data_IF_882707347136
#
_entry.id   IF_882707347136
#
_cell.length_a   1.000
_cell.length_b   1.000
_cell.length_c   1.000
_cell.angle_alpha   90.00
_cell.angle_beta   90.00
_cell.angle_gamma   90.00
#
_symmetry.space_group_name_H-M   'P 1'
#
loop_
_entity.id
_entity.type
_entity.pdbx_description
1 polymer ?
#
# COMPACT_ATOMS: atom_id res chain seq x y z
N UNK A 1 7.35 -81.99 -59.54
CA UNK A 1 7.03 -81.98 -58.01
C UNK A 1 6.93 -81.25 -57.24
N UNK A 2 6.09 -81.04 -56.75
CA UNK A 2 5.47 -79.92 -55.68
C UNK A 2 5.26 -80.33 -54.41
N UNK A 3 5.61 -80.47 -53.62
CA UNK A 3 5.49 -81.06 -51.88
C UNK A 3 5.10 -80.29 -51.48
N UNK A 4 3.68 -80.09 -50.80
CA UNK A 4 2.75 -79.17 -50.61
C UNK A 4 3.22 -79.73 -48.60
N UNK A 5 3.26 -78.80 -47.51
CA UNK A 5 3.38 -79.01 -46.75
C UNK A 5 2.26 -78.34 -45.55
N UNK A 6 1.44 -79.79 -45.40
CA UNK A 6 0.05 -78.73 -44.21
C UNK A 6 0.73 -78.42 -42.93
N UNK A 7 0.78 -77.66 -42.55
CA UNK A 7 0.63 -77.10 -41.16
C UNK A 7 -0.58 -77.59 -40.29
N UNK A 8 -0.94 -78.16 -39.34
CA UNK A 8 -1.80 -78.12 -38.38
C UNK A 8 -1.48 -77.43 -37.15
N UNK A 9 -2.63 -76.06 -37.41
CA UNK A 9 -2.25 -75.31 -35.98
C UNK A 9 -3.57 -75.66 -34.76
N UNK A 10 -3.16 -76.29 -33.73
CA UNK A 10 -3.61 -76.60 -32.95
C UNK A 10 -3.74 -75.70 -31.86
N UNK A 11 -5.56 -75.29 -31.51
CA UNK A 11 -5.75 -74.14 -30.78
C UNK A 11 -5.72 -74.31 -29.26
N UNK A 12 -5.16 -74.13 -28.51
CA UNK A 12 -4.70 -74.12 -27.00
C UNK A 12 -6.36 -73.22 -26.67
N UNK A 13 -7.11 -73.79 -26.31
CA UNK A 13 -8.01 -72.39 -25.72
C UNK A 13 -7.85 -72.63 -23.95
N UNK A 14 -7.22 -71.69 -23.59
CA UNK A 14 -6.94 -71.24 -22.05
C UNK A 14 -8.09 -70.82 -21.54
N UNK A 15 -8.88 -70.87 -20.76
CA UNK A 15 -9.98 -70.35 -19.87
C UNK A 15 -9.36 -69.65 -19.13
N UNK A 16 -9.68 -68.00 -19.00
CA UNK A 16 -9.11 -67.14 -18.10
C UNK A 16 -10.65 -67.14 -17.49
N UNK A 17 -10.42 -67.36 -16.34
CA UNK A 17 -11.47 -67.28 -15.08
C UNK A 17 -11.34 -65.74 -14.53
N UNK A 18 -12.03 -64.39 -15.01
CA UNK A 18 -11.82 -63.54 -14.04
C UNK A 18 -12.48 -63.69 -12.60
N UNK A 19 -11.61 -63.13 -11.78
CA UNK A 19 -11.93 -62.93 -11.10
C UNK A 19 -12.24 -61.37 -10.54
N UNK A 20 -13.44 -61.68 -10.30
CA UNK A 20 -14.16 -59.94 -9.86
C UNK A 20 -13.96 -59.32 -8.66
N UNK A 21 -12.45 -58.54 -8.71
CA UNK A 21 -11.90 -57.90 -7.29
C UNK A 21 -13.23 -57.13 -7.07
N UNK A 22 -13.85 -56.96 -5.91
CA UNK A 22 -14.61 -56.05 -4.94
C UNK A 22 -14.04 -54.50 -5.72
N UNK A 23 -14.89 -53.59 -5.99
CA UNK A 23 -14.88 -52.30 -5.81
C UNK A 23 -14.47 -51.74 -4.54
N UNK A 24 -13.27 -51.63 -4.19
CA UNK A 24 -12.97 -50.50 -3.21
C UNK A 24 -13.64 -49.00 -3.08
N UNK A 25 -14.50 -48.94 -2.00
CA UNK A 25 -15.16 -47.47 -1.95
C UNK A 25 -13.85 -46.71 -1.73
N UNK A 26 -13.75 -45.90 -2.83
CA UNK A 26 -13.25 -44.49 -3.14
C UNK A 26 -13.81 -43.80 -1.56
N UNK A 27 -13.44 -43.84 -0.15
CA UNK A 27 -13.64 -42.69 0.60
C UNK A 27 -13.45 -41.25 -0.08
N UNK A 28 -14.08 -40.68 -0.51
CA UNK A 28 -13.97 -39.17 -1.07
C UNK A 28 -14.09 -38.76 0.25
N UNK A 29 -12.59 -38.68 0.63
CA UNK A 29 -12.22 -37.22 2.03
C UNK A 29 -12.89 -35.63 1.49
N UNK A 30 -14.17 -35.54 2.09
CA UNK A 30 -14.53 -34.13 2.13
C UNK A 30 -13.45 -33.24 3.10
N UNK A 31 -12.75 -32.49 2.36
CA UNK A 31 -11.93 -31.37 2.92
C UNK A 31 -12.85 -30.49 3.47
N UNK A 32 -13.24 -30.07 4.33
CA UNK A 32 -13.91 -29.39 5.17
C UNK A 32 -12.98 -27.77 3.97
N UNK A 33 -13.99 -27.30 3.29
CA UNK A 33 -13.70 -25.93 2.89
C UNK A 33 -14.00 -24.69 4.01
N UNK A 34 -13.07 -24.78 4.84
CA UNK A 34 -12.97 -23.82 5.69
C UNK A 34 -13.10 -22.22 4.89
N UNK A 35 -14.24 -21.49 5.28
CA UNK A 35 -14.38 -20.60 4.52
C UNK A 35 -13.55 -19.98 5.73
N UNK A 36 -11.58 -19.66 5.14
CA UNK A 36 -11.05 -18.58 5.56
C UNK A 36 -11.64 -17.27 4.73
N UNK A 37 -12.39 -16.27 5.19
CA UNK A 37 -12.65 -14.97 4.58
C UNK A 37 -11.16 -14.96 3.93
N UNK A 38 -11.38 -14.36 2.74
CA UNK A 38 -10.84 -14.23 1.89
C UNK A 38 -10.09 -12.88 2.42
N UNK A 39 -9.33 -12.75 3.51
CA UNK A 39 -7.95 -11.82 3.79
C UNK A 39 -7.25 -11.61 2.31
N UNK A 40 -7.74 -10.00 2.01
CA UNK A 40 -7.36 -9.71 0.31
C UNK A 40 -5.87 -10.34 0.46
N UNK A 41 -5.46 -10.59 -1.19
CA UNK A 41 -4.33 -10.80 -1.33
C UNK A 41 -3.77 -9.49 -1.78
N UNK A 42 -2.81 -8.93 -0.43
CA UNK A 42 -2.28 -7.63 -0.76
C UNK A 42 -1.25 -7.77 -1.62
N UNK A 43 0.09 -9.06 -1.89
CA UNK A 43 0.48 -9.36 -2.15
C UNK A 43 0.74 -9.39 -3.89
N UNK A 44 -0.17 -10.15 -3.80
CA UNK A 44 -0.79 -10.17 -5.43
C UNK A 44 -1.11 -8.61 -5.70
N UNK A 45 -2.12 -7.86 -4.83
CA UNK A 45 -2.50 -6.46 -5.85
C UNK A 45 -1.37 -5.96 -6.04
N UNK A 46 -0.19 -6.08 -4.43
CA UNK A 46 0.88 -5.70 -4.93
C UNK A 46 1.87 -5.42 -6.34
N UNK A 47 1.94 -6.87 -6.63
CA UNK A 47 2.50 -7.18 -7.75
C UNK A 47 2.00 -6.66 -9.06
N UNK A 48 0.43 -6.61 -9.04
CA UNK A 48 -0.40 -6.44 -10.21
C UNK A 48 -0.25 -4.84 -10.46
N UNK A 49 0.02 -3.91 -9.67
CA UNK A 49 0.09 -2.54 -9.47
C UNK A 49 1.62 -2.33 -10.01
N UNK A 50 2.68 -3.15 -10.03
CA UNK A 50 4.04 -3.30 -10.54
C UNK A 50 4.98 -2.08 -9.26
N UNK A 51 4.20 -2.36 -8.04
CA UNK A 51 5.07 -1.42 -6.73
C UNK A 51 6.65 -1.85 -6.19
N UNK A 52 6.70 -3.15 -6.80
CA UNK A 52 7.96 -3.20 -6.86
C UNK A 52 9.37 -2.10 -7.03
N UNK A 53 10.10 -1.46 -5.95
CA UNK A 53 10.95 -0.08 -6.06
C UNK A 53 10.61 0.67 -6.01
N UNK A 54 8.84 0.66 -6.07
CA UNK A 54 8.35 2.35 -6.35
C UNK A 54 7.82 2.46 -4.89
N UNK A 55 7.25 1.51 -4.02
CA UNK A 55 6.74 1.35 -2.58
C UNK A 55 7.53 0.55 -1.50
N UNK A 56 7.49 0.62 0.00
CA UNK A 56 8.06 -0.57 0.94
C UNK A 56 6.47 -1.53 0.80
N UNK A 57 6.83 -2.52 0.60
CA UNK A 57 5.42 -3.75 1.02
C UNK A 57 5.15 -3.65 1.93
N UNK A 58 5.72 -3.29 3.00
CA UNK A 58 5.36 -2.98 4.90
C UNK A 58 4.12 -1.54 5.11
N UNK A 59 4.75 -0.88 4.27
CA UNK A 59 4.32 0.34 4.35
C UNK A 59 2.59 0.00 3.23
N UNK A 60 3.03 -0.48 1.97
CA UNK A 60 1.55 -0.52 1.40
C UNK A 60 0.46 -1.75 2.03
N UNK A 61 0.95 -2.58 2.65
CA UNK A 61 0.00 -3.74 3.92
C UNK A 61 -0.26 -3.01 4.74
N UNK A 62 0.54 -2.21 5.38
CA UNK A 62 -0.49 -1.24 6.45
C UNK A 62 -1.44 -0.44 6.62
N UNK A 63 -1.10 0.19 4.98
CA UNK A 63 -1.99 1.31 4.21
C UNK A 63 -3.09 0.86 3.78
N UNK A 64 -3.55 -0.62 3.30
CA UNK A 64 -4.68 -1.61 3.05
C UNK A 64 -5.20 -1.76 4.16
N UNK A 65 -4.35 -2.33 4.69
CA UNK A 65 -4.92 -2.62 6.14
C UNK A 65 -5.45 -2.46 7.30
N UNK A 66 -5.41 -0.66 6.93
CA UNK A 66 -5.66 0.54 8.08
C UNK A 66 -7.08 0.93 6.66
N UNK A 67 -7.14 0.85 5.55
CA UNK A 67 -7.82 1.51 4.97
C UNK A 67 -9.29 0.66 5.02
N UNK A 68 -9.20 -0.69 5.35
CA UNK A 68 -10.56 -1.72 5.83
C UNK A 68 -10.74 -1.51 7.04
N UNK A 69 -9.70 -1.22 8.21
CA UNK A 69 -10.40 -0.84 9.23
C UNK A 69 -11.31 0.30 9.76
N UNK A 70 -10.94 1.37 8.86
CA UNK A 70 -10.99 2.75 8.82
C UNK A 70 -12.77 3.08 7.84
N UNK A 71 -12.46 2.34 7.08
CA UNK A 71 -13.65 2.34 5.76
C UNK A 71 -13.82 3.95 5.12
N UNK A 72 -12.88 4.13 4.72
CA UNK A 72 -13.19 5.75 4.29
C UNK A 72 -14.31 5.68 3.12
N UNK A 73 -14.66 7.22 2.92
CA UNK A 73 -15.97 7.63 1.91
C UNK A 73 -15.31 6.87 0.53
N UNK A 74 -14.21 7.28 -0.06
CA UNK A 74 -13.80 6.91 -1.32
C UNK A 74 -12.35 5.83 -0.74
N UNK A 75 -12.57 4.72 -1.01
CA UNK A 75 -12.12 3.70 -1.00
C UNK A 75 -11.15 3.31 -2.53
N UNK A 76 -11.37 3.86 -3.67
CA UNK A 76 -10.78 3.04 -5.13
C UNK A 76 -9.27 4.37 -4.87
N UNK A 77 -8.99 5.34 -4.25
CA UNK A 77 -7.68 5.72 -3.70
C UNK A 77 -6.94 6.29 -2.66
N UNK A 78 -5.80 5.97 -2.77
CA UNK A 78 -4.92 5.92 -1.57
C UNK A 78 -3.81 6.39 -1.61
N UNK A 79 -3.52 6.93 -0.72
CA UNK A 79 -2.09 8.19 -0.63
C UNK A 79 -1.24 7.46 0.43
N UNK A 80 -0.01 7.21 -0.43
CA UNK A 80 0.95 6.47 0.40
C UNK A 80 2.15 7.53 0.68
N UNK A 81 2.87 7.96 1.86
CA UNK A 81 3.94 8.81 2.09
C UNK A 81 5.29 7.47 2.65
N UNK A 82 6.01 7.18 2.23
CA UNK A 82 7.28 6.35 3.08
C UNK A 82 8.90 7.44 3.05
N UNK A 83 8.28 7.49 4.67
CA UNK A 83 9.60 8.44 5.26
C UNK A 83 10.91 7.79 5.22
N UNK A 84 10.89 5.85 5.24
CA UNK A 84 11.85 5.26 5.57
C UNK A 84 12.62 5.78 3.88
N UNK A 85 12.39 6.48 2.80
CA UNK A 85 13.28 7.11 2.19
C UNK A 85 13.69 8.61 2.07
N UNK A 86 14.93 8.56 1.98
CA UNK A 86 15.37 10.10 2.15
C UNK A 86 14.41 11.10 1.27
N UNK A 87 14.86 12.49 1.38
CA UNK A 87 13.74 13.58 0.82
C UNK A 87 14.21 13.69 -0.68
N UNK A 88 15.02 12.92 -0.82
CA UNK A 88 15.98 13.12 -2.20
C UNK A 88 15.07 12.35 -3.03
N UNK A 89 14.09 10.83 -2.83
CA UNK A 89 13.52 9.77 -3.83
C UNK A 89 12.23 10.05 -3.45
N UNK A 90 11.53 9.69 -4.51
CA UNK A 90 10.02 9.98 -4.84
C UNK A 90 9.86 9.08 -3.77
N UNK A 91 8.94 9.46 -2.77
CA UNK A 91 8.55 8.90 -1.56
C UNK A 91 6.61 8.92 -1.52
N UNK A 92 6.39 9.85 -2.56
CA UNK A 92 4.97 9.67 -2.19
C UNK A 92 4.28 9.52 -3.22
N UNK A 93 3.34 8.11 -3.05
CA UNK A 93 2.69 7.23 -4.21
C UNK A 93 1.09 7.82 -3.68
N UNK A 94 0.09 8.17 -5.25
CA UNK A 94 -1.13 8.30 -5.03
C UNK A 94 -1.88 7.21 -5.85
N UNK A 95 -2.58 5.78 -5.49
CA UNK A 95 -2.97 4.61 -6.04
C UNK A 95 -4.08 4.97 -6.39
N UNK A 96 -4.84 4.47 -7.74
CA UNK A 96 -6.05 4.26 -7.63
C UNK A 96 -6.49 2.49 -7.72
N UNK A 97 -6.85 2.13 -7.35
CA UNK A 97 -7.02 0.40 -6.34
C UNK A 97 -8.16 -0.10 -7.25
N UNK A 98 -8.96 0.64 -8.19
CA UNK A 98 -9.96 0.12 -9.10
C UNK A 98 -9.10 0.05 -10.20
N UNK A 99 -8.12 0.72 -10.87
CA UNK A 99 -7.98 0.55 -11.96
C UNK A 99 -6.75 -0.40 -12.14
N UNK A 100 -6.15 -0.10 -10.48
CA UNK A 100 -4.62 -0.88 -10.26
C UNK A 100 -3.88 -0.38 -10.79
N UNK A 101 -3.63 1.42 -10.90
CA UNK A 101 -2.78 2.14 -11.52
C UNK A 101 -1.97 3.21 -10.46
N UNK A 102 -0.52 3.90 -10.53
CA UNK A 102 0.16 4.65 -10.17
C UNK A 102 -0.38 5.45 -10.35
N UNK A 103 -0.88 6.71 -10.01
CA UNK A 103 -1.74 8.02 -10.44
C UNK A 103 -0.63 8.89 -10.84
N UNK A 104 0.20 8.89 -9.29
CA UNK A 104 1.42 10.08 -9.03
C UNK A 104 2.51 8.90 -8.50
N UNK A 105 3.87 9.30 -8.67
CA UNK A 105 4.91 8.82 -7.68
C UNK A 105 5.89 9.88 -8.16
N UNK A 106 6.25 10.71 -6.66
CA UNK A 106 6.74 12.41 -6.87
C UNK A 106 7.55 12.78 -5.29
N UNK A 107 8.31 13.21 -5.01
CA UNK A 107 9.03 13.60 -4.04
C UNK A 107 7.86 14.55 -3.12
N UNK A 108 7.96 14.72 -1.74
CA UNK A 108 7.45 15.42 -0.67
C UNK A 108 8.58 15.92 0.56
N UNK A 109 8.03 16.96 0.60
CA UNK A 109 9.28 17.45 1.83
C UNK A 109 8.26 17.15 3.46
N UNK A 110 9.34 16.90 4.58
CA UNK A 110 8.83 16.80 5.66
C UNK A 110 9.06 17.86 6.55
N UNK A 111 8.22 17.93 8.05
CA UNK A 111 8.75 19.43 8.59
C UNK A 111 10.47 19.33 9.15
N UNK A 112 10.79 20.64 9.22
CA UNK A 112 11.90 21.11 9.59
C UNK A 112 12.81 20.07 10.66
N UNK A 113 11.77 20.26 11.62
CA UNK A 113 12.33 19.17 13.28
C UNK A 113 12.28 17.56 13.10
N UNK A 114 11.40 17.08 12.06
CA UNK A 114 11.45 15.85 11.55
C UNK A 114 13.12 14.93 11.57
N UNK A 115 13.98 16.06 10.62
CA UNK A 115 15.17 15.78 10.61
C UNK A 115 15.89 16.53 9.12
N UNK A 116 17.07 15.62 8.53
CA UNK A 116 17.34 16.35 7.34
C UNK A 116 17.01 15.62 6.46
N UNK A 117 17.87 15.05 5.82
CA UNK A 117 17.54 14.33 4.65
C UNK A 117 16.43 13.16 4.79
N UNK A 118 16.41 12.60 6.05
CA UNK A 118 15.84 11.37 6.66
C UNK A 118 14.29 12.09 7.53
N UNK A 119 13.37 11.72 7.55
CA UNK A 119 12.62 12.41 8.24
C UNK A 119 12.67 11.20 9.76
N UNK A 120 12.99 11.68 10.73
CA UNK A 120 13.00 10.15 11.89
C UNK A 120 13.14 10.62 13.50
N UNK A 121 12.64 11.74 13.31
CA UNK A 121 11.29 12.17 14.61
C UNK A 121 9.82 12.56 14.03
N UNK A 122 8.99 12.24 14.79
CA UNK A 122 7.74 12.66 14.90
C UNK A 122 6.93 13.13 15.61
N UNK A 123 6.38 14.09 15.59
CA UNK A 123 5.34 14.21 16.64
C UNK A 123 3.79 14.87 16.19
N UNK A 124 2.86 14.72 17.65
CA UNK A 124 1.89 15.39 16.86
C UNK A 124 1.31 16.63 18.01
N UNK A 125 2.34 17.30 18.81
CA UNK A 125 2.28 18.19 19.70
C UNK A 125 2.59 19.53 18.37
N UNK A 126 1.50 20.80 19.45
CA UNK A 126 1.38 21.87 18.42
C UNK A 126 2.90 22.41 18.81
N UNK A 127 3.68 23.32 17.94
CA UNK A 127 4.88 24.14 18.00
C UNK A 127 5.81 23.20 17.44
N UNK A 128 5.88 21.70 17.21
CA UNK A 128 7.01 21.26 17.74
C UNK A 128 7.31 21.02 15.91
N UNK A 129 7.00 21.45 15.00
CA UNK A 129 7.31 21.70 13.91
C UNK A 129 8.00 20.26 13.08
N UNK A 130 7.18 18.80 13.43
CA UNK A 130 7.35 17.85 12.79
C UNK A 130 6.58 17.16 12.36
N UNK A 131 6.34 16.68 11.24
CA UNK A 131 5.66 15.45 10.89
C UNK A 131 5.00 14.62 11.88
N UNK A 132 4.01 14.01 11.66
CA UNK A 132 3.27 12.94 12.28
C UNK A 132 3.00 11.60 11.37
N UNK A 133 2.92 10.98 12.24
CA UNK A 133 2.78 9.23 11.44
C UNK A 133 1.18 8.97 11.19
N UNK A 134 0.91 7.99 10.74
CA UNK A 134 -0.28 7.22 10.61
C UNK A 134 -1.24 7.79 9.47
N UNK A 135 -2.32 7.65 10.04
CA UNK A 135 -3.65 7.67 8.90
C UNK A 135 -4.66 8.92 9.51
N UNK A 136 -4.73 9.91 7.88
CA UNK A 136 -5.53 10.61 7.90
C UNK A 136 -6.57 10.74 6.47
N UNK A 137 -7.43 11.33 7.22
CA UNK A 137 -8.71 11.80 6.04
C UNK A 137 -8.24 12.68 5.49
N UNK A 138 -8.90 12.66 3.91
CA UNK A 138 -8.79 14.28 3.41
C UNK A 138 -9.61 14.99 3.10
N UNK A 139 -9.92 16.19 3.66
CA UNK A 139 -11.08 16.80 3.90
C UNK A 139 -11.16 17.97 2.63
N UNK A 140 -11.82 19.03 2.71
CA UNK A 140 -11.87 20.31 1.90
C UNK A 140 -10.48 20.90 1.36
N UNK A 141 -10.76 21.62 0.86
CA UNK A 141 -9.16 22.69 0.10
C UNK A 141 -9.79 24.11 0.31
N UNK A 142 -8.93 25.18 0.42
CA UNK A 142 -8.74 26.27 0.82
C UNK A 142 -7.80 26.68 -0.01
N UNK A 143 -8.10 28.39 -0.36
CA UNK A 143 -7.01 29.55 -1.12
C UNK A 143 -6.16 29.73 0.60
N UNK A 144 -4.91 29.43 0.91
CA UNK A 144 -4.09 30.09 1.78
C UNK A 144 -2.97 30.54 1.60
N UNK A 145 -1.77 30.95 2.48
CA UNK A 145 -0.75 31.73 2.18
C UNK A 145 0.06 30.83 1.55
N UNK A 146 -0.19 29.26 1.95
CA UNK A 146 0.94 28.57 1.06
C UNK A 146 -0.20 27.76 -0.49
N UNK A 147 -0.77 29.19 -0.93
CA UNK A 147 -2.19 28.87 -2.06
C UNK A 147 -3.01 27.81 -1.65
N UNK A 148 -3.18 26.98 -3.19
CA UNK A 148 -4.31 25.95 -2.98
C UNK A 148 -3.84 24.94 -1.95
N UNK A 149 -4.66 24.72 -0.81
CA UNK A 149 -4.06 23.58 0.04
C UNK A 149 -5.41 22.84 0.19
N UNK A 150 -5.12 21.27 0.90
CA UNK A 150 -5.89 20.27 1.23
C UNK A 150 -5.43 20.11 2.86
N UNK A 151 -6.50 20.31 3.22
CA UNK A 151 -6.98 20.13 4.55
C UNK A 151 -6.66 18.18 5.35
N UNK A 152 -6.15 18.19 6.33
CA UNK A 152 -6.10 16.66 6.52
C UNK A 152 -5.98 16.40 8.20
N UNK A 153 -7.53 15.71 8.13
CA UNK A 153 -7.88 14.97 9.47
C UNK A 153 -7.07 13.67 10.26
N UNK A 154 -6.46 14.14 11.15
CA UNK A 154 -5.35 12.99 11.91
C UNK A 154 -6.08 12.31 12.60
N UNK A 155 -6.50 10.77 11.97
CA UNK A 155 -8.13 10.03 12.73
C UNK A 155 -7.47 9.02 14.24
N UNK A 156 -5.93 9.28 13.87
CA UNK A 156 -5.55 8.47 14.93
C UNK A 156 -5.05 9.56 16.66
N UNK A 157 -5.86 8.82 17.55
CA UNK A 157 -5.31 9.59 18.22
C UNK A 157 -4.52 9.62 19.71
N UNK A 158 -3.72 10.99 19.86
CA UNK A 158 -2.71 10.93 20.34
C UNK A 158 -1.25 10.70 19.65
N UNK A 159 -1.58 10.34 18.69
CA UNK A 159 -0.82 10.50 17.20
C UNK A 159 -0.53 11.35 16.54
N UNK A 160 -1.78 11.76 15.98
CA UNK A 160 -2.03 12.95 14.51
C UNK A 160 -3.11 13.54 15.08
N UNK A 161 -4.03 13.12 15.81
CA UNK A 161 -5.16 14.01 16.11
C UNK A 161 -5.00 15.23 15.86
N UNK A 162 -3.87 16.20 16.45
CA UNK A 162 -3.54 17.31 16.17
C UNK A 162 -3.16 17.75 15.13
N UNK A 163 -3.20 16.87 14.09
CA UNK A 163 -2.72 17.54 12.52
C UNK A 163 -3.92 19.26 11.88
N UNK A 164 -5.40 19.07 12.23
CA UNK A 164 -6.31 19.93 12.10
C UNK A 164 -5.91 21.18 13.05
N UNK A 165 -5.73 20.73 13.91
CA UNK A 165 -5.61 22.43 15.36
C UNK A 165 -4.04 22.59 14.42
N UNK A 166 -3.04 22.11 14.50
CA UNK A 166 -1.94 22.24 13.78
C UNK A 166 -1.52 23.04 12.53
N UNK A 167 -2.89 23.01 11.68
CA UNK A 167 -2.70 23.43 10.26
C UNK A 167 -1.76 22.75 9.68
N UNK A 168 -2.04 21.81 9.56
CA UNK A 168 -1.05 20.44 8.96
C UNK A 168 -2.10 20.15 7.58
N UNK A 169 -1.55 20.50 6.47
CA UNK A 169 -1.97 20.23 4.95
C UNK A 169 -1.09 19.86 3.99
N UNK A 170 -1.73 19.49 3.00
CA UNK A 170 -0.91 19.54 1.52
C UNK A 170 -1.25 20.69 1.02
N UNK A 171 0.54 21.67 0.39
CA UNK A 171 0.91 22.45 -0.30
C UNK A 171 1.50 22.41 -1.04
N UNK A 172 1.24 23.03 -1.80
CA UNK A 172 2.49 22.95 -2.76
C UNK A 172 4.06 24.04 -2.40
N UNK A 173 4.98 24.30 -2.24
CA UNK A 173 6.08 24.68 -1.92
C UNK A 173 7.59 24.85 -2.81
N UNK A 174 8.22 25.75 -3.64
CA UNK A 174 9.37 25.95 -4.21
C UNK A 174 10.34 25.66 -4.00
N UNK A 175 10.47 24.95 -2.01
CA UNK A 175 11.56 24.42 -1.56
C UNK A 175 11.36 22.51 -1.69
N UNK A 176 10.38 22.38 -2.43
CA UNK A 176 10.13 20.57 -2.80
C UNK A 176 10.43 20.86 -3.91
N UNK A 177 11.33 20.73 -4.71
CA UNK A 177 11.91 20.71 -6.06
C UNK A 177 13.06 19.74 -6.76
N UNK A 178 13.14 19.43 -7.24
CA UNK A 178 14.43 18.98 -7.92
C UNK A 178 15.64 19.87 -7.79
N UNK A 179 15.46 21.48 -8.34
CA UNK A 179 15.90 22.46 -8.23
C UNK A 179 16.83 22.98 -7.13
N UNK A 180 15.67 22.43 -5.78
CA UNK A 180 15.99 22.61 -4.94
C UNK A 180 17.09 22.16 -4.09
N UNK A 181 16.84 20.33 -4.73
CA UNK A 181 17.69 18.91 -4.46
C UNK A 181 19.17 19.46 -4.78
N UNK A 182 19.45 19.83 -6.23
CA UNK A 182 21.16 19.91 -6.71
C UNK A 182 21.19 20.95 -6.01
N UNK A 183 20.83 22.39 -5.04
CA UNK A 183 21.50 23.05 -5.10
C UNK A 183 21.73 23.11 -3.61
N UNK A 184 21.31 22.08 -2.79
CA UNK A 184 21.12 21.75 -1.18
C UNK A 184 21.62 20.36 -0.75
N UNK A 185 21.61 19.58 -1.83
CA UNK A 185 21.62 18.16 -1.62
C UNK A 185 20.25 17.53 -0.94
N UNK A 186 19.48 18.20 -0.61
CA UNK A 186 18.25 17.61 -0.23
C UNK A 186 16.69 18.38 -0.33
N UNK A 187 15.55 17.95 -0.37
CA UNK A 187 14.20 18.79 -0.05
C UNK A 187 14.33 19.89 1.37
N UNK A 188 13.78 21.01 0.58
CA UNK A 188 13.58 22.31 2.09
C UNK A 188 12.61 21.35 2.37
N UNK A 189 12.13 22.14 4.34
CA UNK A 189 11.24 21.22 4.78
C UNK A 189 10.25 22.46 5.57
N UNK A 190 9.20 21.55 5.55
CA UNK A 190 7.81 22.66 6.24
C UNK A 190 7.97 22.90 7.84
N UNK A 191 6.66 22.99 8.06
CA UNK A 191 6.67 22.91 9.99
C UNK A 191 5.41 22.11 10.17
N UNK A 192 5.75 21.05 8.98
CA UNK A 192 5.01 19.83 9.85
C UNK A 192 4.06 19.09 8.38
N UNK A 193 4.21 20.04 7.75
CA UNK A 193 2.67 19.74 6.57
C UNK A 193 3.69 19.09 5.39
N UNK A 194 3.30 18.18 4.32
CA UNK A 194 3.34 17.26 3.25
C UNK A 194 3.57 18.38 2.41
N UNK A 195 4.90 18.85 1.83
CA UNK A 195 4.80 20.10 0.83
C UNK A 195 5.30 19.32 -0.22
N UNK A 196 4.62 19.89 -1.41
CA UNK A 196 4.22 19.06 -2.63
C UNK A 196 5.42 19.87 -3.53
N UNK A 197 5.89 19.68 -5.09
CA UNK A 197 5.94 20.02 -6.28
C UNK A 197 5.11 21.26 -6.62
N UNK A 198 5.25 22.54 -6.81
CA UNK A 198 4.23 23.13 -7.10
C UNK A 198 3.29 22.63 -8.50
N UNK A 199 4.03 21.73 -9.10
CA UNK A 199 3.44 21.75 -10.83
C UNK A 199 2.40 20.46 -10.29
N UNK A 200 2.81 19.99 -9.33
CA UNK A 200 2.04 18.92 -9.07
C UNK A 200 0.67 18.72 -7.85
N UNK A 201 1.22 20.08 -7.14
CA UNK A 201 -0.01 20.22 -6.27
C UNK A 201 -1.29 20.48 -6.34
N UNK A 202 -1.87 21.04 -7.33
CA UNK A 202 -3.15 21.03 -8.08
C UNK A 202 -3.72 19.52 -8.54
N UNK A 203 -3.12 19.42 -8.94
CA UNK A 203 -3.38 17.68 -9.67
C UNK A 203 -3.61 16.86 -8.21
N UNK A 204 -2.80 16.46 -7.98
CA UNK A 204 -2.62 15.47 -7.09
C UNK A 204 -3.37 15.68 -5.78
N UNK A 205 -4.15 17.26 -5.23
CA UNK A 205 -5.00 17.95 -4.36
C UNK A 205 -6.56 17.16 -5.29
N UNK A 206 -6.62 17.80 -6.12
CA UNK A 206 -7.97 17.38 -6.87
C UNK A 206 -8.49 16.18 -7.05
N UNK A 207 -7.35 15.12 -7.30
CA UNK A 207 -7.48 13.68 -7.45
C UNK A 207 -7.58 13.08 -5.71
N UNK A 208 -7.01 13.53 -4.45
CA UNK A 208 -7.28 12.70 -3.44
C UNK A 208 -8.00 13.62 -2.12
N UNK A 209 -8.90 14.80 -2.92
CA UNK A 209 -9.49 15.50 -1.76
C UNK A 209 -10.60 14.30 -1.29
N UNK A 210 -11.28 15.14 -0.21
CA UNK A 210 -12.66 14.95 0.13
C UNK A 210 -13.03 13.26 0.03
N UNK A 211 -12.23 13.20 1.48
CA UNK A 211 -13.13 12.06 1.72
C UNK A 211 -11.99 10.31 1.42
N UNK A 212 -10.76 10.73 0.86
CA UNK A 212 -9.44 9.66 0.82
C UNK A 212 -8.75 9.38 1.88
N UNK A 213 -7.94 7.88 1.59
CA UNK A 213 -6.74 7.73 3.12
C UNK A 213 -5.84 8.41 2.18
N UNK A 214 -5.08 9.07 3.49
CA UNK A 214 -3.84 9.28 3.16
C UNK A 214 -2.92 8.20 4.00
N UNK A 215 -1.81 7.51 3.88
CA UNK A 215 -1.00 6.80 5.10
C UNK A 215 0.43 7.44 4.90
N UNK A 216 0.88 7.99 6.30
CA UNK A 216 2.02 8.74 6.56
C UNK A 216 3.13 7.43 7.17
N UNK A 217 4.29 6.69 6.43
CA UNK A 217 4.82 5.76 7.07
C UNK A 217 6.13 5.95 7.59
N UNK A 218 6.67 5.46 8.15
CA UNK A 218 7.92 5.07 8.41
C UNK A 218 7.96 3.95 9.56
N UNK A 219 9.64 3.61 9.71
CA UNK A 219 10.35 2.64 10.40
C UNK A 219 10.05 3.28 11.75
N UNK A 220 9.04 3.07 12.40
CA UNK A 220 9.19 3.85 14.04
C UNK A 220 8.33 2.55 14.94
N UNK A 221 9.20 2.29 15.39
CA UNK A 221 8.21 1.11 16.66
C UNK A 221 7.44 1.92 17.74
N UNK A 222 7.56 3.22 18.25
CA UNK A 222 6.77 3.74 18.75
C UNK A 222 5.03 3.98 18.22
N UNK A 223 5.40 4.46 16.85
CA UNK A 223 4.12 4.26 16.06
C UNK A 223 3.59 2.81 16.07
N UNK A 224 3.84 1.69 15.90
CA UNK A 224 3.89 0.33 15.54
C UNK A 224 3.09 0.08 16.81
N UNK A 225 3.09 0.17 17.86
CA UNK A 225 3.02 -0.24 19.09
C UNK A 225 1.73 0.20 19.63
N UNK A 226 1.84 1.58 19.14
CA UNK A 226 0.53 2.70 20.05
C UNK A 226 -0.86 2.79 19.15
N UNK A 227 -0.45 2.66 17.84
CA UNK A 227 -1.49 2.74 16.96
C UNK A 227 -2.53 1.55 16.96
N UNK A 228 -3.86 1.83 17.35
CA UNK A 228 -4.96 0.89 17.20
C UNK A 228 -5.80 0.64 16.18
N UNK A 229 -4.94 0.95 14.84
CA UNK A 229 -5.20 0.88 13.81
C UNK A 229 -3.99 -0.26 13.10
N UNK A 230 -2.86 -0.07 13.21
CA UNK A 230 -2.05 -1.36 12.93
C UNK A 230 -1.62 -2.22 14.14
N UNK A 231 -1.54 -2.30 15.43
CA UNK A 231 -1.09 -2.81 16.45
C UNK A 231 -1.12 -4.24 15.93
N UNK A 232 -2.57 -4.78 15.78
CA UNK A 232 -2.83 -6.21 15.75
C UNK A 232 -2.64 -6.44 14.47
N UNK A 233 -1.68 -6.26 13.37
CA UNK A 233 -1.43 -6.41 12.27
C UNK A 233 -0.44 -7.56 12.46
N UNK A 234 0.71 -7.26 13.03
CA UNK A 234 1.66 -7.92 13.72
C UNK A 234 1.64 -9.37 14.25
#
# INVERSE_FOLDING_TARGET
MRIVLLIIITFFLTSFNLTKTPLQKVHTVEIPITSEHNKPDFAQLYEEIQLENVLNFEAFEQALSGMEKINPDKKDIITIIDFTLPSTEKRMVVLNLDSKKILFHTIVSHGKNSGEQYATSFSNQHGSYQSSLGFYLTENTYFGANGYSLVLEGIEKGINDQAKPRAVVIHGADYCSEDFIQSTGRLGRSYGCPALPRELNQPIIDTIKEGTLLYIYADNQEYTTSSEVIKNMM
#
